data_IF_929296064695
#
_entry.id   IF_929296064695
#
_cell.length_a   1.000
_cell.length_b   1.000
_cell.length_c   1.000
_cell.angle_alpha   90.00
_cell.angle_beta   90.00
_cell.angle_gamma   90.00
#
_symmetry.space_group_name_H-M   'P 1'
#
loop_
_entity.id
_entity.type
_entity.pdbx_description
1 polymer ?
#
# COMPACT_ATOMS: atom_id res chain seq x y z
N UNK A 1 -11.02 -1.13 -35.44
CA UNK A 1 -9.79 -1.86 -34.60
C UNK A 1 -8.42 -1.96 -34.95
N UNK A 2 -8.43 -1.47 -36.06
CA UNK A 2 -6.91 -2.33 -37.34
C UNK A 2 -6.11 -1.23 -37.34
N UNK A 3 -6.22 0.27 -37.16
CA UNK A 3 -5.80 1.33 -37.51
C UNK A 3 -4.57 2.14 -36.50
N UNK A 4 -4.53 1.81 -35.07
CA UNK A 4 -4.00 2.49 -33.81
C UNK A 4 -2.79 1.78 -34.05
N UNK A 5 -2.72 0.68 -33.83
CA UNK A 5 -1.41 -0.39 -34.08
C UNK A 5 -0.74 -0.21 -35.33
N UNK A 6 -0.58 0.27 -36.59
CA UNK A 6 -0.66 0.90 -37.25
C UNK A 6 0.41 1.84 -37.52
N UNK A 7 -0.56 2.80 -36.71
CA UNK A 7 0.27 4.15 -36.55
C UNK A 7 1.89 4.63 -35.35
N UNK A 8 1.78 3.24 -34.37
CA UNK A 8 2.58 3.81 -33.69
C UNK A 8 3.85 3.03 -34.20
N UNK A 9 3.56 1.67 -34.67
CA UNK A 9 4.68 1.23 -35.69
C UNK A 9 5.66 2.08 -36.50
N UNK A 10 5.05 3.28 -37.31
CA UNK A 10 5.54 3.92 -37.96
C UNK A 10 6.38 4.80 -37.14
N UNK A 11 5.86 5.62 -36.08
CA UNK A 11 6.15 6.47 -35.20
C UNK A 11 7.57 5.61 -34.88
N UNK A 12 7.14 4.84 -34.32
CA UNK A 12 8.60 3.99 -33.47
C UNK A 12 10.10 4.01 -34.95
N UNK A 13 9.14 3.48 -35.89
CA UNK A 13 10.24 3.32 -37.17
C UNK A 13 11.12 4.77 -37.14
N UNK A 14 10.04 5.89 -37.49
CA UNK A 14 10.72 7.11 -37.77
C UNK A 14 11.48 7.84 -36.65
N UNK A 15 11.50 7.46 -35.72
CA UNK A 15 12.21 7.80 -34.40
C UNK A 15 13.42 7.40 -34.14
N UNK A 16 13.51 5.90 -35.01
CA UNK A 16 14.84 4.85 -35.00
C UNK A 16 15.98 5.51 -36.01
N UNK A 17 15.57 6.00 -37.21
CA UNK A 17 16.00 6.36 -38.16
C UNK A 17 16.47 8.18 -38.20
N UNK A 18 16.70 8.63 -37.09
CA UNK A 18 16.83 10.18 -37.11
C UNK A 18 18.71 9.93 -36.27
N UNK A 19 19.62 10.36 -36.96
CA UNK A 19 20.41 10.39 -36.38
C UNK A 19 21.11 10.72 -35.18
N UNK A 20 20.41 11.21 -34.15
CA UNK A 20 20.11 11.37 -32.94
C UNK A 20 20.57 10.59 -32.14
N UNK A 21 20.32 9.11 -32.56
CA UNK A 21 20.20 7.65 -31.90
C UNK A 21 21.70 7.36 -31.76
N UNK A 22 22.56 7.89 -32.48
CA UNK A 22 24.18 7.40 -32.41
C UNK A 22 24.76 8.03 -31.45
N UNK A 23 24.45 9.11 -30.54
CA UNK A 23 25.22 9.38 -29.36
C UNK A 23 24.93 8.74 -27.97
N UNK A 24 24.17 8.30 -27.92
CA UNK A 24 24.43 6.87 -26.82
C UNK A 24 24.05 5.24 -26.80
N UNK A 25 25.11 5.18 -27.89
CA UNK A 25 25.65 3.69 -27.94
C UNK A 25 25.52 3.30 -26.11
N UNK A 26 24.88 2.57 -25.73
CA UNK A 26 24.96 1.97 -24.31
C UNK A 26 26.25 1.40 -24.53
N UNK A 27 27.36 1.99 -23.89
CA UNK A 27 28.34 1.51 -22.94
C UNK A 27 28.01 0.08 -22.24
N UNK A 28 27.81 -1.33 -23.03
CA UNK A 28 27.87 -2.08 -22.15
C UNK A 28 29.26 -2.40 -21.20
N UNK A 29 28.35 -1.57 -20.12
CA UNK A 29 29.72 -1.88 -18.96
C UNK A 29 29.65 -3.04 -18.80
N UNK A 30 30.75 -3.54 -19.27
CA UNK A 30 31.22 -5.54 -18.64
C UNK A 30 31.62 -5.09 -16.70
N UNK A 31 30.14 -5.44 -15.97
CA UNK A 31 30.17 -5.38 -15.03
C UNK A 31 31.36 -6.74 -14.86
N UNK A 32 32.18 -6.31 -13.72
CA UNK A 32 33.07 -7.21 -13.80
C UNK A 32 32.25 -8.14 -12.41
N UNK A 33 32.72 -10.00 -12.61
CA UNK A 33 31.82 -10.84 -11.63
C UNK A 33 32.06 -10.56 -10.07
N UNK A 34 33.26 -9.46 -9.91
CA UNK A 34 33.79 -8.91 -8.46
C UNK A 34 32.30 -8.10 -8.11
N UNK A 35 32.20 -7.52 -9.03
CA UNK A 35 31.38 -6.19 -8.61
C UNK A 35 29.69 -6.79 -9.06
N UNK A 36 29.39 -7.77 -9.89
CA UNK A 36 28.52 -8.49 -9.53
C UNK A 36 27.92 -9.03 -8.49
N UNK A 37 29.01 -9.71 -7.77
CA UNK A 37 28.85 -10.47 -6.56
C UNK A 37 28.38 -9.39 -5.44
N UNK A 38 29.13 -8.07 -5.24
CA UNK A 38 29.05 -7.04 -4.73
C UNK A 38 28.03 -6.62 -4.49
N UNK A 39 27.25 -6.33 -5.32
CA UNK A 39 25.89 -5.46 -5.89
C UNK A 39 24.97 -6.82 -5.55
N UNK A 40 24.99 -8.03 -5.78
CA UNK A 40 24.05 -9.75 -4.98
C UNK A 40 23.97 -9.22 -3.92
N UNK A 41 25.00 -9.24 -3.31
CA UNK A 41 24.80 -9.47 -1.67
C UNK A 41 24.33 -8.34 -1.16
N UNK A 42 24.68 -6.96 -1.53
CA UNK A 42 23.81 -5.83 -1.06
C UNK A 42 22.43 -6.00 -1.50
N UNK A 43 21.98 -6.22 -2.54
CA UNK A 43 20.80 -6.57 -2.76
C UNK A 43 20.22 -7.28 -1.81
N UNK A 44 20.34 -8.53 -1.32
CA UNK A 44 19.95 -9.63 -0.87
C UNK A 44 20.27 -8.86 0.90
N UNK A 45 21.27 -8.14 1.34
CA UNK A 45 20.55 -8.00 2.28
C UNK A 45 19.50 -6.48 2.10
N UNK A 46 19.76 -5.80 1.30
CA UNK A 46 18.14 -4.93 1.74
C UNK A 46 17.15 -5.40 1.33
N UNK A 47 16.93 -6.56 0.47
CA UNK A 47 15.26 -7.41 0.74
C UNK A 47 15.89 -8.30 1.64
N UNK A 48 16.57 -8.69 2.95
CA UNK A 48 16.18 -8.99 4.06
C UNK A 48 15.61 -8.39 5.01
N UNK A 49 16.25 -6.70 4.88
CA UNK A 49 15.85 -5.57 5.46
C UNK A 49 14.28 -5.86 5.63
N UNK A 50 14.33 -5.59 4.30
CA UNK A 50 12.74 -5.05 3.69
C UNK A 50 11.95 -6.22 4.48
N UNK A 51 12.00 -7.83 3.89
CA UNK A 51 11.63 -8.42 5.16
C UNK A 51 11.11 -8.82 6.57
N UNK A 52 12.25 -8.06 7.19
CA UNK A 52 12.30 -7.68 8.33
C UNK A 52 11.10 -6.65 8.92
N UNK A 53 11.20 -6.52 8.26
CA UNK A 53 10.39 -4.31 8.42
C UNK A 53 8.84 -5.18 8.00
N UNK A 54 8.98 -5.58 7.09
CA UNK A 54 7.01 -5.91 6.72
C UNK A 54 6.75 -7.10 7.81
N UNK A 55 7.75 -8.00 8.60
CA UNK A 55 6.95 -8.53 9.00
C UNK A 55 7.14 -8.03 10.80
N UNK A 56 7.65 -7.11 11.21
CA UNK A 56 7.19 -6.13 11.85
C UNK A 56 6.06 -5.19 11.85
N UNK A 57 5.40 -4.95 10.45
CA UNK A 57 4.64 -4.17 10.25
C UNK A 57 3.40 -4.57 10.15
N UNK A 58 3.41 -6.63 9.88
CA UNK A 58 2.46 -7.41 9.92
C UNK A 58 1.96 -7.65 11.61
N UNK A 59 2.59 -7.95 12.27
CA UNK A 59 2.29 -7.96 13.62
C UNK A 59 1.27 -6.70 14.03
N UNK A 60 1.38 -5.50 13.59
CA UNK A 60 0.39 -4.42 14.01
C UNK A 60 0.71 -4.03 15.00
N UNK A 61 -0.63 -4.10 16.29
CA UNK A 61 -0.22 -3.52 17.35
C UNK A 61 0.64 -3.96 18.29
N UNK A 62 1.19 -6.01 18.03
CA UNK A 62 1.97 -6.92 18.39
C UNK A 62 1.23 -8.06 18.59
N UNK A 63 1.66 -9.11 19.39
CA UNK A 63 1.48 -10.24 19.38
C UNK A 63 0.19 -10.39 20.65
N UNK A 64 0.13 -9.68 21.59
CA UNK A 64 -0.43 -9.45 22.87
C UNK A 64 -1.98 -8.86 22.73
N UNK A 65 -1.99 -7.90 21.69
CA UNK A 65 -2.93 -6.88 20.87
C UNK A 65 -3.92 -8.29 20.00
N UNK A 66 -3.05 -9.06 19.29
CA UNK A 66 -3.75 -9.55 17.94
C UNK A 66 -3.93 -11.06 19.17
N UNK A 67 -3.94 -11.33 20.49
CA UNK A 67 -4.30 -12.29 21.34
C UNK A 67 -5.60 -11.83 21.48
N UNK A 68 -5.42 -10.78 22.56
CA UNK A 68 -6.76 -9.99 23.25
C UNK A 68 -7.64 -9.74 21.98
N UNK A 69 -7.57 -9.52 20.85
CA UNK A 69 -8.54 -9.80 19.66
C UNK A 69 -9.15 -11.06 19.76
N UNK A 70 -8.15 -12.06 19.38
CA UNK A 70 -8.93 -13.53 19.48
C UNK A 70 -9.61 -13.89 20.53
N UNK A 71 -9.33 -13.38 22.20
CA UNK A 71 -9.89 -13.72 23.09
C UNK A 71 -11.21 -13.20 23.28
N UNK A 72 -11.63 -12.13 22.42
CA UNK A 72 -12.80 -11.66 22.58
C UNK A 72 -13.97 -12.06 21.22
N UNK A 73 -13.45 -12.69 20.48
CA UNK A 73 -13.73 -13.64 19.64
C UNK A 73 -13.75 -12.54 17.91
N UNK A 74 -12.71 -11.92 17.89
CA UNK A 74 -12.48 -10.83 16.73
C UNK A 74 -11.61 -11.18 16.15
N UNK A 75 -11.51 -11.23 14.50
CA UNK A 75 -10.39 -11.55 13.41
C UNK A 75 -9.86 -10.06 13.64
N UNK A 76 -7.85 -10.41 13.36
CA UNK A 76 -7.18 -8.89 13.20
C UNK A 76 -7.98 -7.94 12.09
N UNK A 77 -7.24 -7.49 11.21
CA UNK A 77 -7.41 -6.20 10.16
C UNK A 77 -6.94 -7.37 8.89
N UNK A 78 -5.85 -8.13 9.35
CA UNK A 78 -5.08 -9.43 7.82
C UNK A 78 -5.94 -10.19 7.69
N UNK A 79 -6.81 -11.02 9.01
CA UNK A 79 -7.53 -12.16 8.81
C UNK A 79 -9.26 -12.01 8.26
N UNK A 80 -9.69 -10.65 8.32
CA UNK A 80 -11.11 -10.24 7.82
C UNK A 80 -10.90 -9.42 6.75
N UNK A 81 -9.52 -9.47 5.94
CA UNK A 81 -9.41 -9.33 4.58
C UNK A 81 -8.55 -10.81 3.39
N UNK A 82 -8.15 -11.64 4.48
CA UNK A 82 -7.92 -12.61 3.96
C UNK A 82 -9.41 -13.53 4.21
N UNK A 83 -10.18 -13.65 4.60
CA UNK A 83 -12.20 -14.16 5.09
C UNK A 83 -12.31 -13.77 3.97
N UNK A 84 -12.50 -11.67 3.41
CA UNK A 84 -13.20 -11.83 2.47
C UNK A 84 -13.12 -11.80 0.73
N UNK A 85 -11.28 -11.61 0.78
CA UNK A 85 -11.14 -12.13 -0.81
C UNK A 85 -11.66 -13.36 -1.23
N UNK A 86 -11.92 -13.77 -2.44
CA UNK A 86 -11.49 -15.08 -2.85
C UNK A 86 -10.62 -15.75 -3.05
N UNK A 87 -10.95 -16.95 -3.00
CA UNK A 87 -9.64 -18.32 -2.46
C UNK A 87 -8.72 -18.55 -3.47
N UNK A 88 -7.78 -18.90 -3.42
CA UNK A 88 -6.55 -18.56 -4.17
C UNK A 88 -6.26 -17.78 -5.32
N UNK A 89 -6.85 -16.49 -5.09
CA UNK A 89 -6.40 -15.17 -5.41
C UNK A 89 -5.43 -14.59 -4.80
N UNK A 90 -4.27 -13.83 -5.47
CA UNK A 90 -3.17 -12.94 -5.18
C UNK A 90 -3.97 -11.68 -4.65
N UNK A 91 -3.04 -11.11 -3.81
CA UNK A 91 -3.88 -9.24 -3.64
C UNK A 91 -2.57 -8.40 -3.63
N UNK A 92 -2.43 -6.93 -3.78
CA UNK A 92 -1.34 -6.41 -3.68
C UNK A 92 -1.99 -5.59 -2.32
N UNK A 93 -1.10 -5.25 -1.48
CA UNK A 93 -0.99 -4.71 -0.39
C UNK A 93 -0.22 -3.09 -0.52
N UNK A 94 -1.31 -2.05 0.09
CA UNK A 94 -0.76 -0.62 -0.27
C UNK A 94 -0.13 -0.24 0.99
N UNK A 95 0.83 0.19 0.78
CA UNK A 95 1.49 1.00 2.23
C UNK A 95 1.83 0.37 3.25
N UNK A 96 2.19 -0.89 3.21
CA UNK A 96 2.85 -1.90 4.10
C UNK A 96 3.24 -1.23 5.23
N UNK A 97 4.34 -0.74 4.75
CA UNK A 97 5.26 0.45 6.21
C UNK A 97 4.49 1.64 6.18
N UNK A 98 3.92 1.87 5.89
CA UNK A 98 2.94 3.25 6.07
C UNK A 98 2.81 3.40 7.72
N UNK A 99 3.48 4.75 7.93
CA UNK A 99 3.77 4.98 9.67
C UNK A 99 4.86 4.14 10.41
N UNK A 100 5.73 3.31 9.26
CA UNK A 100 6.71 3.27 9.90
C UNK A 100 7.97 3.93 11.22
N UNK A 101 8.33 3.60 12.29
CA UNK A 101 9.01 4.60 12.81
C UNK A 101 8.55 5.91 13.37
N UNK A 102 6.76 6.57 13.09
CA UNK A 102 6.43 7.80 13.15
C UNK A 102 5.65 7.38 14.29
N UNK A 103 5.12 8.45 15.08
CA UNK A 103 4.20 8.34 16.43
C UNK A 103 4.68 7.36 17.14
N UNK A 104 6.28 7.52 17.53
CA UNK A 104 6.97 6.98 18.91
C UNK A 104 6.54 6.86 20.20
N UNK A 105 6.51 8.15 20.37
CA UNK A 105 5.82 9.08 21.56
C UNK A 105 4.23 8.47 21.86
N UNK A 106 3.06 8.23 20.95
CA UNK A 106 2.15 7.59 21.16
C UNK A 106 1.68 5.99 21.16
N UNK A 107 3.02 5.02 20.67
CA UNK A 107 3.32 4.18 20.77
C UNK A 107 3.33 3.29 19.49
N UNK A 108 3.77 4.21 18.52
CA UNK A 108 3.73 3.67 16.89
C UNK A 108 2.33 3.48 16.27
N UNK A 109 2.43 3.36 14.93
CA UNK A 109 1.49 3.68 13.57
C UNK A 109 1.87 2.72 12.80
N UNK A 110 1.54 1.56 13.20
CA UNK A 110 2.36 0.05 11.78
C UNK A 110 1.41 0.29 10.63
N UNK A 111 1.77 -0.44 9.72
CA UNK A 111 0.99 -0.28 8.92
C UNK A 111 -0.21 1.17 8.35
N UNK A 112 0.19 2.47 9.06
CA UNK A 112 -0.16 3.96 9.10
C UNK A 112 -2.02 3.30 9.88
N UNK A 113 -1.97 2.32 10.96
CA UNK A 113 -3.25 2.06 11.41
C UNK A 113 -4.42 1.13 10.66
N UNK A 114 -4.41 1.10 9.50
CA UNK A 114 -4.93 0.66 8.58
C UNK A 114 -4.44 -0.46 7.67
N UNK A 115 -4.99 -1.29 6.71
CA UNK A 115 -4.55 -2.32 5.68
C UNK A 115 -5.40 -2.22 4.60
N UNK A 116 -5.07 -1.73 3.85
CA UNK A 116 -5.12 -1.92 2.21
C UNK A 116 -5.14 -2.64 1.25
N UNK A 117 -5.67 -3.31 0.56
CA UNK A 117 -5.34 -4.28 -0.18
C UNK A 117 -6.33 -4.13 -1.05
N UNK A 118 -5.72 -4.43 -2.65
CA UNK A 118 -6.34 -4.38 -3.98
C UNK A 118 -6.03 -6.33 -4.15
N UNK A 119 -7.21 -6.53 -4.35
CA UNK A 119 -7.81 -8.16 -4.39
C UNK A 119 -8.81 -8.44 -5.18
N UNK A 120 -9.60 -9.79 -5.07
CA UNK A 120 -10.64 -10.19 -5.67
C UNK A 120 -11.26 -10.70 -4.84
N UNK A 121 -13.10 -10.07 -4.91
CA UNK A 121 -13.98 -10.21 -4.36
C UNK A 121 -14.96 -10.23 -4.90
N UNK A 122 -15.76 -11.74 -4.82
CA UNK A 122 -17.03 -12.53 -5.68
C UNK A 122 -16.66 -12.19 -7.31
N UNK A 123 -14.85 -12.40 -7.60
CA UNK A 123 -14.76 -12.32 -9.34
C UNK A 123 -14.55 -10.75 -9.60
N UNK A 124 -14.42 -10.11 -8.52
CA UNK A 124 -14.54 -8.45 -9.40
C UNK A 124 -13.15 -8.34 -8.50
N UNK A 125 -12.12 -7.27 -8.79
CA UNK A 125 -11.23 -6.57 -8.46
C UNK A 125 -12.00 -5.06 -7.42
N UNK A 126 -11.35 -5.27 -6.33
CA UNK A 126 -11.97 -4.35 -5.20
C UNK A 126 -10.85 -3.67 -4.84
N UNK A 127 -10.94 -2.62 -3.92
CA UNK A 127 -10.00 -2.68 -2.91
C UNK A 127 -10.82 -2.96 -1.78
N UNK A 128 -10.18 -2.84 -0.99
CA UNK A 128 -10.77 -3.69 0.42
C UNK A 128 -9.52 -2.85 1.88
N UNK A 129 -10.40 -1.71 2.79
CA UNK A 129 -9.80 -0.97 3.59
C UNK A 129 -10.36 -1.70 4.89
N UNK A 130 -9.36 -2.20 6.12
CA UNK A 130 -9.72 -2.75 7.06
C UNK A 130 -9.04 -1.98 8.08
N UNK A 131 -9.36 -1.15 8.99
CA UNK A 131 -8.78 -0.61 10.53
C UNK A 131 -8.47 -1.49 11.20
N UNK A 132 -6.84 -1.54 11.61
CA UNK A 132 -6.29 -2.38 12.22
C UNK A 132 -6.76 -2.23 14.22
N UNK A 133 -7.61 -2.98 14.55
CA UNK A 133 -8.05 -2.80 15.98
C UNK A 133 -6.64 -3.20 16.88
N UNK A 134 -6.21 -4.11 16.60
CA UNK A 134 -4.88 -3.88 17.61
C UNK A 134 -3.67 -2.97 17.61
N UNK A 135 -3.99 -1.82 16.93
CA UNK A 135 -3.09 -1.05 16.96
C UNK A 135 -4.05 0.53 17.94
N UNK A 136 -4.10 1.04 18.55
CA UNK A 136 -4.95 2.07 19.58
C UNK A 136 -6.42 1.86 19.18
N UNK A 137 -7.30 0.67 19.02
CA UNK A 137 -8.24 0.00 18.70
C UNK A 137 -8.52 1.15 17.36
N UNK A 138 -8.02 0.90 16.38
CA UNK A 138 -8.04 1.15 15.15
C UNK A 138 -8.09 2.84 14.87
N UNK A 139 -7.65 3.65 15.94
CA UNK A 139 -8.20 4.88 16.05
C UNK A 139 -7.00 5.74 14.72
N UNK A 140 -7.79 6.68 14.22
CA UNK A 140 -7.27 7.10 12.68
C UNK A 140 -5.90 8.17 13.57
N UNK A 141 -4.75 8.11 13.20
CA UNK A 141 -3.73 9.19 12.79
C UNK A 141 -3.89 9.62 11.93
N UNK A 142 -2.71 10.91 11.59
CA UNK A 142 -3.01 11.87 10.47
C UNK A 142 -2.46 10.58 9.36
N UNK A 143 -1.53 9.87 9.53
CA UNK A 143 -1.16 8.96 8.12
C UNK A 143 -2.56 7.79 7.98
N UNK A 144 -3.07 7.61 9.00
CA UNK A 144 -4.33 6.68 8.59
C UNK A 144 -5.29 8.01 7.62
N UNK A 145 -5.40 8.57 8.03
CA UNK A 145 -6.29 9.39 6.90
C UNK A 145 -5.76 9.46 5.04
N UNK A 146 -4.17 9.85 5.33
CA UNK A 146 -3.43 9.89 3.98
C UNK A 146 -3.38 9.01 3.07
N UNK A 147 -3.71 7.43 4.07
CA UNK A 147 -3.38 6.24 3.66
C UNK A 147 -4.79 5.84 3.05
N UNK A 148 -6.20 6.17 3.70
CA UNK A 148 -7.80 5.91 3.60
C UNK A 148 -7.68 7.26 1.92
N UNK A 149 -7.46 8.04 1.46
CA UNK A 149 -7.47 9.15 0.70
C UNK A 149 -6.43 8.45 -0.30
N UNK A 150 -5.44 7.99 -0.43
CA UNK A 150 -4.74 7.52 -1.43
C UNK A 150 -5.36 6.12 -1.93
N UNK A 151 -5.96 4.79 -0.88
CA UNK A 151 -6.92 4.21 -1.19
C UNK A 151 -8.38 4.81 -2.02
N UNK A 152 -9.09 5.58 -1.57
CA UNK A 152 -9.99 6.34 -2.49
C UNK A 152 -9.60 6.92 -4.20
N UNK A 153 -8.46 7.23 -4.04
CA UNK A 153 -7.71 7.83 -5.32
C UNK A 153 -8.06 6.73 -6.25
N UNK A 154 -7.44 5.65 -6.02
CA UNK A 154 -6.86 4.72 -6.48
C UNK A 154 -8.08 3.94 -7.33
N UNK A 155 -9.24 3.95 -6.37
CA UNK A 155 -10.59 3.39 -6.41
C UNK A 155 -11.33 4.21 -7.49
N UNK A 156 -10.82 5.63 -7.11
CA UNK A 156 -11.70 6.33 -8.46
C UNK A 156 -11.30 6.50 -9.92
N UNK A 157 -9.37 6.98 -9.69
CA UNK A 157 -8.89 6.44 -10.96
C UNK A 157 -9.27 4.93 -11.65
N UNK A 158 -9.35 3.85 -11.17
CA UNK A 158 -8.88 2.70 -11.77
C UNK A 158 -10.87 2.18 -11.66
N UNK A 159 -11.76 2.67 -11.22
CA UNK A 159 -13.34 2.97 -10.99
C UNK A 159 -13.56 1.43 -10.67
N UNK A 160 -12.22 1.05 -9.56
CA UNK A 160 -12.70 -0.42 -8.33
C UNK A 160 -13.52 0.35 -7.75
N UNK A 161 -14.50 -0.98 -7.01
CA UNK A 161 -15.27 -0.89 -5.92
C UNK A 161 -14.25 -0.42 -4.62
N UNK A 162 -14.53 -0.10 -3.77
CA UNK A 162 -13.96 0.12 -2.38
C UNK A 162 -14.82 -0.84 -1.00
N UNK A 163 -14.26 -1.41 -0.41
CA UNK A 163 -15.19 -1.87 0.81
C UNK A 163 -14.55 -1.47 2.01
N UNK A 164 -15.07 -0.97 3.03
CA UNK A 164 -14.36 -0.63 4.08
C UNK A 164 -14.48 -1.96 5.05
N UNK A 165 -13.65 -2.37 5.97
CA UNK A 165 -14.36 -3.13 7.13
C UNK A 165 -13.69 -2.63 8.16
N UNK A 166 -14.61 -1.51 9.00
CA UNK A 166 -14.52 -0.77 9.93
C UNK A 166 -14.48 -1.30 11.41
N UNK A 167 -13.50 -1.31 12.04
CA UNK A 167 -13.29 -1.40 13.13
C UNK A 167 -12.62 -0.69 13.93
N UNK A 168 -13.37 0.89 14.54
CA UNK A 168 -12.15 1.99 14.58
C UNK A 168 -12.51 2.80 16.25
N UNK A 169 -11.77 3.37 16.93
CA UNK A 169 -12.36 3.91 17.97
C UNK A 169 -12.45 5.23 17.55
N UNK A 170 -12.58 5.69 15.99
CA UNK A 170 -12.23 7.19 15.98
C UNK A 170 -11.23 7.47 15.46
N UNK A 171 -11.42 9.03 15.88
CA UNK A 171 -9.74 10.04 15.58
C UNK A 171 -8.88 10.01 16.83
N UNK A 172 -7.55 9.76 16.27
CA UNK A 172 -7.12 9.87 17.98
C UNK A 172 -6.68 10.79 18.53
N UNK A 173 -7.81 11.27 19.89
CA UNK A 173 -7.82 12.25 20.07
C UNK A 173 -6.67 13.48 20.35
N UNK A 174 -5.62 12.64 20.58
CA UNK A 174 -4.17 13.53 21.18
C UNK A 174 -3.48 14.42 19.53
N UNK A 175 -4.26 13.90 18.75
CA UNK A 175 -3.16 14.65 17.22
C UNK A 175 -5.16 14.91 16.17
N UNK A 176 -6.16 15.29 16.76
CA UNK A 176 -7.49 15.60 16.46
C UNK A 176 -7.43 16.71 15.31
N UNK A 177 -6.44 17.74 16.20
CA UNK A 177 -6.14 19.11 15.42
C UNK A 177 -5.62 18.82 13.86
N UNK A 178 -4.26 17.68 13.55
CA UNK A 178 -3.55 17.19 12.57
C UNK A 178 -5.16 16.68 11.61
N UNK A 179 -5.92 15.82 12.02
CA UNK A 179 -6.69 14.92 10.93
C UNK A 179 -8.37 15.92 10.78
N UNK A 180 -8.43 16.99 11.36
CA UNK A 180 -9.96 18.12 11.52
C UNK A 180 -10.31 17.93 10.12
N UNK A 181 -11.55 18.04 10.19
CA UNK A 181 -12.35 17.64 8.62
C UNK A 181 -12.28 18.70 7.87
N UNK A 182 -11.12 18.88 7.36
CA UNK A 182 -10.93 20.11 6.22
C UNK A 182 -11.07 20.15 4.90
N UNK A 183 -10.55 20.54 4.04
CA UNK A 183 -10.21 19.72 2.35
C UNK A 183 -9.80 19.17 2.36
N UNK A 184 -8.28 18.60 3.22
CA UNK A 184 -7.76 17.43 2.40
C UNK A 184 -7.57 16.40 3.36
N UNK A 185 -8.07 16.20 4.66
CA UNK A 185 -8.33 15.13 5.62
C UNK A 185 -9.54 14.47 5.69
N UNK A 186 -10.20 14.40 6.55
CA UNK A 186 -11.51 13.88 7.03
C UNK A 186 -13.11 14.57 6.07
N UNK A 187 -12.85 15.93 6.07
CA UNK A 187 -13.78 16.46 4.31
C UNK A 187 -13.66 15.80 3.19
N UNK A 188 -12.36 15.48 2.80
CA UNK A 188 -11.93 15.13 1.72
C UNK A 188 -12.66 13.29 1.35
N UNK A 189 -12.33 13.03 2.96
CA UNK A 189 -12.75 11.35 2.75
C UNK A 189 -14.25 11.69 2.57
N UNK A 190 -15.04 12.54 3.82
CA UNK A 190 -16.54 12.14 3.78
C UNK A 190 -17.12 12.83 2.35
N UNK A 191 -16.45 13.64 1.26
CA UNK A 191 -16.98 13.85 0.09
C UNK A 191 -16.54 12.66 -1.12
N UNK A 192 -15.21 11.75 -0.73
CA UNK A 192 -15.41 10.99 -1.97
C UNK A 192 -16.09 9.59 -1.46
N UNK A 193 -16.72 9.68 -0.67
CA UNK A 193 -17.89 8.72 0.08
C UNK A 193 -19.23 9.17 -0.37
N UNK A 194 -19.52 10.20 -0.45
CA UNK A 194 -20.83 10.43 -1.22
C UNK A 194 -20.92 10.09 -2.93
#
# INVERSE_FOLDING_TARGET
>A
MTNLLHIENEFIKTFVNTKLFFIFKPQKLKMSEIDFNVNEDVMKLSIDDLKVRLKKSYLGGGEKKIKSQHDQGKLTARERINYLLDEGTEYIEIGALAGENMYTEHGGCPCGGVVVVIGMVGKKQCIVVANDATVKAGAWFPMTAKKNLRAQEISMENRLPIIYLVDSAGVYLPMQDEIFADKENFGRVFRNNA
#
